data_IF_991319677702
#
_entry.id   IF_991319677702
#
_cell.length_a   1.000
_cell.length_b   1.000
_cell.length_c   1.000
_cell.angle_alpha   90.00
_cell.angle_beta   90.00
_cell.angle_gamma   90.00
#
_symmetry.space_group_name_H-M   'P 1'
#
loop_
_entity.id
_entity.type
_entity.pdbx_description
1 polymer ?
#
# COMPACT_ATOMS: atom_id res chain seq x y z
N UNK A 1 81.60 12.25 8.81
CA UNK A 1 81.64 13.06 10.34
C UNK A 1 80.43 14.36 9.96
N UNK A 2 79.86 14.75 10.47
CA UNK A 2 78.40 15.81 10.78
C UNK A 2 77.16 15.28 10.25
N UNK A 3 76.42 14.87 11.61
CA UNK A 3 75.38 15.07 12.23
C UNK A 3 74.29 16.40 11.56
N UNK A 4 73.60 16.43 10.98
CA UNK A 4 72.46 17.42 11.30
C UNK A 4 71.21 16.90 11.55
N UNK A 5 70.54 16.66 12.62
CA UNK A 5 69.23 16.49 12.81
C UNK A 5 68.45 17.41 12.53
N UNK A 6 67.36 17.30 11.90
CA UNK A 6 66.04 18.02 11.47
C UNK A 6 65.03 17.34 11.88
N UNK A 7 64.22 17.89 13.33
CA UNK A 7 63.24 17.60 13.65
C UNK A 7 61.93 17.63 13.23
N UNK A 8 60.74 16.96 13.89
CA UNK A 8 59.75 16.53 12.83
C UNK A 8 58.61 17.83 13.37
N UNK A 9 58.12 18.77 12.23
CA UNK A 9 57.31 19.57 12.81
C UNK A 9 55.91 19.10 12.73
N UNK A 10 55.84 18.82 14.04
CA UNK A 10 53.98 18.33 13.78
C UNK A 10 53.13 19.46 13.59
N UNK A 11 52.40 18.50 13.02
CA UNK A 11 51.16 19.20 12.06
C UNK A 11 50.03 18.51 13.09
N UNK A 12 49.41 19.39 13.77
CA UNK A 12 48.05 19.10 14.58
C UNK A 12 47.40 18.48 13.49
N UNK A 13 46.29 17.21 14.13
CA UNK A 13 45.19 16.16 13.37
C UNK A 13 44.05 17.43 13.31
N UNK A 14 43.91 18.29 12.48
CA UNK A 14 42.36 18.37 11.57
C UNK A 14 41.12 17.81 12.27
N UNK A 15 40.36 18.04 12.87
CA UNK A 15 39.44 17.75 13.74
C UNK A 15 38.37 17.60 12.31
N UNK A 16 38.11 15.83 12.69
CA UNK A 16 36.55 15.41 11.71
C UNK A 16 35.49 16.27 12.23
N UNK A 17 35.08 16.77 10.96
CA UNK A 17 33.32 16.85 10.68
C UNK A 17 33.04 16.36 9.36
N UNK A 18 32.98 15.26 9.28
CA UNK A 18 32.11 14.30 8.57
C UNK A 18 30.30 14.42 8.70
N UNK A 19 29.82 15.30 8.14
CA UNK A 19 29.07 15.47 8.36
C UNK A 19 27.86 14.46 7.43
N UNK A 20 27.40 13.40 8.19
CA UNK A 20 26.28 12.50 7.75
C UNK A 20 25.30 13.10 7.64
N UNK A 21 24.89 13.34 5.75
CA UNK A 21 23.75 13.95 5.29
C UNK A 21 23.01 12.81 5.38
N UNK A 22 21.93 12.93 6.37
CA UNK A 22 21.29 11.80 6.58
C UNK A 22 19.76 11.97 5.23
N UNK A 23 19.49 11.13 4.28
CA UNK A 23 18.91 11.61 3.28
C UNK A 23 17.37 11.38 4.55
N UNK A 24 16.38 12.20 3.94
CA UNK A 24 15.20 12.09 4.65
C UNK A 24 14.36 10.91 4.23
N UNK A 25 14.60 9.75 3.22
CA UNK A 25 14.52 8.19 3.27
C UNK A 25 14.56 7.73 4.72
N UNK A 26 15.72 7.78 5.51
CA UNK A 26 16.02 7.45 6.87
C UNK A 26 15.30 7.98 8.09
N UNK A 27 14.60 9.19 7.97
CA UNK A 27 13.65 9.87 8.62
C UNK A 27 12.15 9.19 8.25
N UNK A 28 11.78 8.76 7.21
CA UNK A 28 10.38 8.46 7.33
C UNK A 28 10.50 6.49 7.70
N UNK A 29 11.48 6.02 8.04
CA UNK A 29 11.65 4.70 8.28
C UNK A 29 12.03 4.44 9.45
N UNK A 30 12.32 5.51 10.12
CA UNK A 30 12.37 5.77 11.47
C UNK A 30 10.91 6.39 12.60
N UNK A 31 10.55 6.93 11.47
CA UNK A 31 9.26 7.21 11.90
C UNK A 31 7.87 6.28 11.69
N UNK A 32 8.28 5.70 10.72
CA UNK A 32 6.84 4.03 11.00
C UNK A 32 7.63 2.90 11.92
N UNK A 33 8.79 2.88 12.32
CA UNK A 33 8.89 1.91 13.13
C UNK A 33 9.07 2.28 14.82
N UNK A 34 8.88 3.17 15.34
CA UNK A 34 8.51 4.27 16.67
C UNK A 34 7.14 4.40 16.54
N UNK A 35 6.30 3.85 15.60
CA UNK A 35 4.47 4.25 14.84
C UNK A 35 4.28 2.93 15.89
N UNK A 36 4.98 1.55 15.20
CA UNK A 36 4.79 0.33 15.04
C UNK A 36 5.56 -0.34 16.71
N UNK A 37 6.52 -0.26 17.33
CA UNK A 37 6.74 0.23 18.52
C UNK A 37 5.90 0.84 19.53
N UNK A 38 4.78 2.02 19.33
CA UNK A 38 4.27 2.21 20.18
C UNK A 38 3.09 1.64 19.95
N UNK A 39 2.69 1.36 18.67
CA UNK A 39 1.38 0.10 18.99
C UNK A 39 1.87 -1.29 19.68
N UNK A 40 2.98 -1.65 19.56
CA UNK A 40 3.64 -3.29 20.19
C UNK A 40 3.25 -2.79 21.72
N UNK A 41 3.90 -1.55 22.42
CA UNK A 41 3.81 -1.44 23.70
C UNK A 41 2.09 -1.30 24.25
N UNK A 42 1.18 -1.08 23.31
CA UNK A 42 -0.44 -0.59 24.08
C UNK A 42 -0.72 -2.00 23.62
N UNK A 43 -0.40 -2.97 23.27
CA UNK A 43 -1.01 -4.29 22.70
C UNK A 43 -0.46 -5.46 23.94
N UNK A 44 0.72 -4.90 24.65
CA UNK A 44 1.35 -5.78 25.34
C UNK A 44 0.85 -6.75 26.64
N UNK A 45 -0.20 -5.75 26.80
CA UNK A 45 -0.95 -5.70 28.25
C UNK A 45 -2.00 -6.90 27.97
N UNK A 46 -2.07 -7.04 26.84
CA UNK A 46 -3.85 -8.06 26.56
C UNK A 46 -3.02 -9.23 25.73
N UNK A 47 -2.56 -9.56 26.16
CA UNK A 47 -1.93 -10.67 25.19
C UNK A 47 -1.78 -11.80 26.62
N UNK A 48 -2.54 -12.94 26.63
CA UNK A 48 -2.59 -13.97 27.88
C UNK A 48 -1.51 -14.65 27.50
N UNK A 49 -1.08 -15.64 28.78
CA UNK A 49 -0.30 -16.38 28.74
C UNK A 49 0.95 -17.07 27.80
N UNK A 50 2.05 -16.90 27.59
CA UNK A 50 2.83 -16.88 26.97
C UNK A 50 2.15 -17.68 25.76
N UNK A 51 1.64 -17.25 24.51
CA UNK A 51 1.23 -17.56 23.20
C UNK A 51 2.52 -18.47 22.65
N UNK A 52 2.19 -19.95 22.68
CA UNK A 52 3.29 -20.70 21.78
C UNK A 52 3.72 -20.11 21.26
N UNK A 53 4.92 -19.10 20.32
CA UNK A 53 5.32 -18.54 19.32
C UNK A 53 5.82 -19.59 18.61
N UNK A 54 4.82 -19.95 17.74
CA UNK A 54 4.80 -20.25 15.89
C UNK A 54 5.55 -19.44 15.60
N UNK A 55 6.71 -19.74 15.02
CA UNK A 55 7.98 -19.08 14.37
C UNK A 55 7.28 -19.41 13.25
N UNK A 56 6.72 -18.67 12.25
CA UNK A 56 6.85 -18.67 10.58
C UNK A 56 7.77 -18.20 10.03
N UNK A 57 8.52 -19.15 9.52
CA UNK A 57 10.09 -18.45 8.88
C UNK A 57 9.64 -18.12 7.44
N UNK A 58 8.42 -18.44 6.78
CA UNK A 58 7.87 -18.31 5.49
C UNK A 58 6.69 -17.61 5.36
N UNK A 59 5.99 -16.31 4.72
CA UNK A 59 4.93 -15.57 4.66
C UNK A 59 4.04 -16.34 4.46
N UNK A 60 3.93 -17.34 3.65
CA UNK A 60 3.19 -18.34 2.84
C UNK A 60 2.64 -19.54 3.73
N UNK A 61 3.82 -19.93 5.02
CA UNK A 61 2.90 -20.25 5.73
C UNK A 61 2.05 -20.00 7.32
N UNK A 62 1.90 -19.24 7.05
CA UNK A 62 0.39 -18.65 7.68
C UNK A 62 -0.84 -19.00 7.51
N UNK A 63 -1.30 -19.20 8.88
CA UNK A 63 -2.71 -19.65 8.31
C UNK A 63 -3.35 -18.61 6.94
N UNK A 64 -4.39 -19.21 6.48
CA UNK A 64 -5.00 -18.34 4.98
C UNK A 64 -5.34 -17.27 5.60
N UNK A 65 -6.43 -16.83 6.90
CA UNK A 65 -7.18 -16.05 6.97
C UNK A 65 -5.48 -14.91 7.42
N UNK A 66 -4.87 -15.31 8.56
CA UNK A 66 -3.89 -13.85 8.91
C UNK A 66 -3.25 -13.93 7.35
N UNK A 67 -3.23 -14.46 6.19
CA UNK A 67 -2.44 -14.13 4.71
C UNK A 67 -3.44 -12.92 4.42
N UNK A 68 -4.88 -13.17 4.25
CA UNK A 68 -5.91 -12.25 3.92
C UNK A 68 -6.31 -11.21 4.86
N UNK A 69 -6.15 -11.09 5.96
CA UNK A 69 -5.80 -9.85 6.82
C UNK A 69 -4.62 -9.26 6.42
N UNK A 70 -3.50 -9.89 6.07
CA UNK A 70 -2.23 -8.83 5.91
C UNK A 70 -2.67 -8.06 4.54
N UNK A 71 -3.24 -8.80 3.62
CA UNK A 71 -3.17 -7.99 2.33
C UNK A 71 -4.57 -6.85 2.18
N UNK A 72 -5.38 -6.83 3.35
CA UNK A 72 -6.49 -5.86 3.23
C UNK A 72 -5.95 -4.94 3.72
N UNK A 73 -4.79 -5.36 4.87
CA UNK A 73 -3.74 -4.11 5.18
C UNK A 73 -2.43 -3.32 3.96
N UNK A 74 -2.29 -4.03 3.29
CA UNK A 74 -1.84 -3.44 2.17
C UNK A 74 -2.31 -2.67 1.05
N UNK A 75 -4.10 -2.22 1.60
CA UNK A 75 -4.64 -0.97 0.98
C UNK A 75 -4.24 0.03 1.08
N UNK A 76 -3.24 1.24 0.69
CA UNK A 76 -3.18 2.47 1.12
C UNK A 76 -4.71 3.17 1.80
N UNK A 77 -3.92 3.63 2.84
CA UNK A 77 -5.16 4.17 4.06
C UNK A 77 -5.50 5.51 3.52
N UNK A 78 -6.73 5.71 2.62
CA UNK A 78 -7.45 7.41 2.26
C UNK A 78 -7.18 6.96 0.49
N UNK A 79 -6.83 6.03 0.07
CA UNK A 79 -6.68 5.84 -1.53
C UNK A 79 -7.26 4.75 -2.19
N UNK A 80 -8.38 5.07 -2.73
CA UNK A 80 -9.14 3.63 -3.36
C UNK A 80 -8.02 3.44 -4.16
N UNK A 81 -8.14 2.03 -4.52
CA UNK A 81 -6.93 1.61 -5.41
C UNK A 81 -7.15 1.37 -7.01
N UNK A 82 -6.51 1.96 -7.36
CA UNK A 82 -6.44 2.00 -9.33
C UNK A 82 -6.29 0.48 -9.52
N UNK A 83 -6.64 0.12 -10.79
CA UNK A 83 -6.26 -1.12 -11.68
C UNK A 83 -4.81 -0.43 -11.74
N UNK A 84 -3.90 -1.20 -11.32
CA UNK A 84 -2.50 -1.46 -11.34
C UNK A 84 -1.98 -2.12 -11.20
N UNK A 85 -0.61 -2.98 -11.98
CA UNK A 85 0.25 -3.74 -11.77
C UNK A 85 0.98 -4.09 -10.37
N UNK A 86 1.04 -2.52 -9.83
CA UNK A 86 1.84 -2.36 -9.39
C UNK A 86 1.10 -1.75 -7.46
N UNK A 87 -0.12 -2.20 -7.52
CA UNK A 87 -0.57 -1.62 -6.33
C UNK A 87 -1.70 -3.28 -6.03
N UNK A 88 -1.97 -3.12 -4.70
CA UNK A 88 -2.61 -4.00 -4.21
C UNK A 88 -4.39 -3.84 -5.11
N UNK A 89 -5.57 -4.81 -5.02
CA UNK A 89 -4.82 -6.19 -5.06
C UNK A 89 -4.47 -6.71 -5.99
N UNK A 90 -4.27 -6.22 -7.74
CA UNK A 90 -3.69 -6.75 -8.57
C UNK A 90 -2.04 -7.44 -8.49
N UNK A 91 -1.39 -6.62 -7.70
CA UNK A 91 0.11 -6.77 -7.01
C UNK A 91 0.28 -7.98 -6.48
N UNK A 92 -0.60 -8.42 -5.56
CA UNK A 92 -0.72 -9.81 -4.48
C UNK A 92 -1.04 -10.72 -5.66
N UNK A 93 -1.60 -10.73 -6.55
CA UNK A 93 -1.63 -12.15 -7.21
C UNK A 93 -0.52 -12.07 -8.61
N UNK A 94 0.43 -11.41 -8.39
CA UNK A 94 1.54 -11.76 -9.45
C UNK A 94 2.68 -12.10 -8.54
N UNK A 95 2.85 -12.15 -6.67
CA UNK A 95 4.30 -12.43 -5.97
C UNK A 95 4.23 -14.23 -5.77
N UNK A 96 2.96 -15.26 -6.03
CA UNK A 96 2.96 -16.58 -6.02
C UNK A 96 1.56 -17.65 -6.30
N UNK A 97 1.79 -18.36 -6.36
CA UNK A 97 0.41 -19.35 -6.81
C UNK A 97 -0.67 -19.23 -5.51
N UNK A 98 0.34 -19.01 -3.89
CA UNK A 98 -0.30 -19.47 -2.83
C UNK A 98 -1.28 -17.67 -2.93
N UNK A 99 -0.66 -16.33 -2.71
CA UNK A 99 -1.16 -15.31 -2.66
C UNK A 99 -2.16 -14.87 -4.05
N UNK A 100 -2.09 -14.98 -5.02
CA UNK A 100 -2.90 -15.19 -6.01
C UNK A 100 -4.43 -15.64 -5.55
N UNK A 101 -4.27 -17.39 -5.31
CA UNK A 101 -5.39 -17.54 -4.57
C UNK A 101 -5.80 -17.04 -3.60
N UNK A 102 -5.29 -16.66 -2.42
CA UNK A 102 -6.12 -15.60 -1.34
C UNK A 102 -6.50 -14.48 -1.73
N UNK A 103 -5.80 -13.74 -2.75
CA UNK A 103 -6.54 -12.72 -3.37
C UNK A 103 -7.85 -12.80 -4.26
N UNK A 104 -7.76 -14.24 -4.83
CA UNK A 104 -9.19 -13.88 -5.60
C UNK A 104 -9.98 -15.04 -4.40
N UNK A 105 -9.99 -15.25 -3.44
CA UNK A 105 -10.91 -15.77 -2.43
C UNK A 105 -11.29 -15.29 -1.13
N UNK A 106 -10.68 -13.60 -1.34
CA UNK A 106 -10.87 -12.42 -0.44
C UNK A 106 -11.54 -11.18 -0.95
N UNK A 107 -12.92 -11.46 -1.13
CA UNK A 107 -14.02 -10.61 -2.25
C UNK A 107 -13.59 -9.28 -1.29
N UNK A 108 -13.12 -8.99 0.14
CA UNK A 108 -12.86 -7.41 0.72
C UNK A 108 -11.82 -6.94 -0.04
N UNK A 109 -10.83 -7.13 -0.81
CA UNK A 109 -9.64 -6.68 -1.56
C UNK A 109 -10.82 -6.17 -2.88
N UNK A 110 -11.73 -6.22 -3.48
CA UNK A 110 -12.17 -5.74 -4.62
C UNK A 110 -13.08 -4.99 -4.15
N UNK A 111 -13.84 -4.08 -3.17
CA UNK A 111 -14.87 -3.52 -2.56
C UNK A 111 -14.89 -2.17 -3.39
N UNK A 112 -12.89 -1.92 -3.59
CA UNK A 112 -12.94 -0.30 -3.46
C UNK A 112 -12.58 -0.07 -5.11
N UNK A 113 -13.17 1.04 -5.23
CA UNK A 113 -13.02 1.51 -6.80
C UNK A 113 -12.93 3.19 -6.85
N UNK A 114 -11.72 3.23 -7.55
CA UNK A 114 -11.41 4.65 -7.60
C UNK A 114 -11.57 4.79 -9.62
N UNK A 115 -12.43 5.76 -10.15
CA UNK A 115 -12.39 6.13 -11.66
C UNK A 115 -12.20 7.27 -11.72
N UNK A 116 -11.26 7.86 -11.99
CA UNK A 116 -10.18 9.13 -12.58
C UNK A 116 -9.81 8.93 -14.14
N UNK A 117 -9.81 9.48 -14.49
CA UNK A 117 -9.48 9.83 -16.27
C UNK A 117 -8.23 10.57 -15.96
N UNK A 118 -7.12 9.79 -16.42
CA UNK A 118 -5.73 9.91 -15.98
C UNK A 118 -4.37 10.49 -17.68
N UNK A 119 -5.54 10.81 -18.07
CA UNK A 119 -4.89 11.22 -19.91
C UNK A 119 -3.50 11.96 -19.65
N UNK A 120 -3.10 12.90 -18.48
CA UNK A 120 -2.29 13.51 -18.10
C UNK A 120 -1.26 13.16 -16.65
N UNK A 121 -0.80 12.05 -16.78
CA UNK A 121 -0.60 11.32 -15.74
C UNK A 121 0.81 10.63 -16.48
N UNK A 122 2.20 10.50 -15.93
CA UNK A 122 3.51 9.98 -16.22
C UNK A 122 3.50 8.69 -16.29
N UNK A 123 2.75 7.96 -15.46
CA UNK A 123 2.35 6.25 -15.37
C UNK A 123 1.64 5.86 -16.95
N UNK A 124 1.84 4.73 -17.04
CA UNK A 124 1.16 3.88 -18.56
C UNK A 124 0.07 3.68 -17.79
N UNK A 125 -1.28 4.49 -18.69
CA UNK A 125 -2.38 4.32 -18.55
C UNK A 125 -3.16 3.17 -17.96
N UNK A 126 -2.94 2.28 -16.92
CA UNK A 126 -3.78 1.09 -16.42
C UNK A 126 -5.09 1.55 -16.04
N UNK A 127 -6.20 2.19 -17.17
CA UNK A 127 -7.37 2.59 -17.21
C UNK A 127 -8.29 1.57 -17.39
N UNK A 128 -9.30 2.19 -16.81
CA UNK A 128 -10.28 1.08 -16.52
C UNK A 128 -11.12 0.89 -18.01
N UNK A 129 -11.19 -0.46 -18.04
CA UNK A 129 -12.00 -1.38 -19.11
C UNK A 129 -12.97 -2.12 -18.67
N UNK A 130 -13.72 -2.61 -19.87
CA UNK A 130 -15.39 -2.91 -19.50
C UNK A 130 -14.90 -4.46 -18.67
N UNK A 131 -14.00 -5.04 -19.31
CA UNK A 131 -13.92 -6.74 -18.66
C UNK A 131 -12.87 -6.53 -17.71
N UNK A 132 -12.18 -5.32 -17.18
CA UNK A 132 -11.66 -5.26 -15.96
C UNK A 132 -12.56 -5.04 -15.00
N UNK A 133 -13.07 -3.80 -14.89
CA UNK A 133 -14.21 -3.62 -14.21
C UNK A 133 -15.19 -4.50 -14.10
N UNK A 134 -15.93 -5.09 -14.65
CA UNK A 134 -16.61 -6.41 -14.94
C UNK A 134 -15.83 -7.52 -13.68
N UNK A 135 -14.91 -8.09 -14.03
CA UNK A 135 -13.84 -8.82 -13.38
C UNK A 135 -14.12 -8.34 -11.91
N UNK A 136 -13.74 -7.36 -11.66
CA UNK A 136 -13.39 -6.32 -10.37
C UNK A 136 -14.65 -6.44 -9.30
N UNK A 137 -15.88 -6.11 -10.12
CA UNK A 137 -17.22 -6.13 -9.41
C UNK A 137 -17.43 -7.67 -9.35
N UNK A 138 -17.20 -8.54 -10.10
CA UNK A 138 -17.28 -10.43 -9.71
C UNK A 138 -16.61 -10.78 -8.39
N UNK A 139 -15.10 -10.00 -8.57
CA UNK A 139 -14.38 -10.86 -7.81
C UNK A 139 -15.23 -10.06 -6.14
N UNK A 140 -15.18 -8.99 -6.19
CA UNK A 140 -16.21 -8.38 -4.85
C UNK A 140 -17.08 -9.11 -4.34
N UNK A 141 -17.45 -10.06 -5.25
CA UNK A 141 -19.31 -10.80 -4.54
C UNK A 141 -20.31 -10.17 -4.17
N UNK A 142 -20.97 -10.49 -3.19
CA UNK A 142 -21.59 -9.99 -2.06
C UNK A 142 -21.22 -8.29 -1.02
N UNK A 143 -19.37 -8.58 -1.34
CA UNK A 143 -19.72 -7.33 -0.26
C UNK A 143 -19.95 -6.09 -0.18
N UNK A 144 -20.16 -4.89 0.64
CA UNK A 144 -20.32 -3.88 0.19
C UNK A 144 -19.03 -3.11 -0.28
N UNK A 145 -19.66 -2.05 -1.75
CA UNK A 145 -18.69 -1.48 -2.26
C UNK A 145 -18.69 -0.15 -2.12
N UNK A 146 -17.23 0.38 -2.32
CA UNK A 146 -17.30 1.48 -1.84
C UNK A 146 -16.37 2.09 -2.96
N UNK A 147 -16.93 3.31 -3.49
CA UNK A 147 -16.32 4.23 -4.48
C UNK A 147 -15.71 5.57 -4.69
N UNK A 148 -14.89 6.16 -5.39
CA UNK A 148 -15.22 7.33 -5.61
C UNK A 148 -14.66 7.87 -6.87
N UNK A 149 -15.91 8.89 -7.66
CA UNK A 149 -15.59 9.19 -9.12
C UNK A 149 -15.06 10.97 -9.07
N UNK A 150 -13.93 10.93 -9.64
CA UNK A 150 -12.81 12.21 -9.55
C UNK A 150 -12.84 13.08 -10.94
N UNK A 151 -13.56 12.90 -11.90
CA UNK A 151 -13.75 13.22 -13.01
C UNK A 151 -14.56 13.89 -14.08
N UNK A 152 -14.10 14.78 -14.57
CA UNK A 152 -15.35 15.53 -15.37
C UNK A 152 -15.61 15.23 -17.21
N UNK A 153 -14.70 14.30 -17.53
CA UNK A 153 -15.10 13.44 -18.76
C UNK A 153 -15.87 12.10 -18.76
N UNK A 154 -17.65 13.04 -18.91
CA UNK A 154 -18.41 11.94 -18.51
C UNK A 154 -18.28 11.05 -19.24
N UNK A 155 -18.08 11.01 -20.60
CA UNK A 155 -17.90 9.66 -21.59
C UNK A 155 -17.24 8.89 -21.02
N UNK A 156 -16.05 8.89 -20.48
CA UNK A 156 -15.22 7.65 -19.95
C UNK A 156 -15.78 7.49 -18.91
N UNK A 157 -16.60 7.69 -18.02
CA UNK A 157 -17.00 7.39 -16.69
C UNK A 157 -18.54 6.43 -17.13
N UNK A 158 -19.92 6.83 -17.88
CA UNK A 158 -20.82 6.62 -18.11
C UNK A 158 -20.97 5.18 -18.22
N UNK A 159 -19.97 4.22 -18.88
CA UNK A 159 -19.92 2.66 -18.71
C UNK A 159 -19.82 2.01 -17.49
N UNK A 160 -19.03 2.81 -16.43
CA UNK A 160 -18.67 2.36 -15.24
C UNK A 160 -19.93 2.93 -14.09
N UNK A 161 -20.04 3.64 -14.37
CA UNK A 161 -21.20 4.46 -13.80
C UNK A 161 -22.48 3.59 -13.55
N UNK A 162 -22.80 2.91 -14.80
CA UNK A 162 -23.88 2.50 -15.17
C UNK A 162 -24.13 1.09 -14.26
N UNK A 163 -22.62 0.24 -14.36
CA UNK A 163 -22.43 -1.03 -14.50
C UNK A 163 -22.32 -0.89 -12.33
N UNK A 164 -21.89 0.22 -12.10
CA UNK A 164 -21.95 0.27 -10.46
C UNK A 164 -23.40 0.95 -9.96
N UNK A 165 -24.41 1.45 -10.81
CA UNK A 165 -25.59 1.36 -10.42
C UNK A 165 -26.37 0.28 -10.44
N UNK A 166 -25.91 -0.77 -11.55
CA UNK A 166 -26.67 -2.24 -11.32
C UNK A 166 -26.43 -2.30 -9.89
N UNK A 167 -25.11 -2.31 -9.20
CA UNK A 167 -25.03 -2.59 -7.99
C UNK A 167 -25.17 -1.91 -6.94
N UNK A 168 -25.92 -0.99 -6.97
CA UNK A 168 -26.77 -0.10 -5.91
C UNK A 168 -26.88 -0.61 -4.98
N UNK A 169 -27.52 -1.74 -4.49
CA UNK A 169 -28.15 -2.41 -3.48
C UNK A 169 -27.22 -2.85 -2.62
N UNK A 170 -25.78 -2.76 -2.76
CA UNK A 170 -24.96 -3.34 -1.53
C UNK A 170 -24.10 -1.91 -1.30
N UNK A 171 -24.33 -0.94 -1.23
CA UNK A 171 -22.77 -0.01 -2.22
C UNK A 171 -23.34 1.23 0.05
N UNK A 172 -21.70 0.92 0.34
CA UNK A 172 -21.40 1.96 1.97
C UNK A 172 -22.03 3.17 1.38
N UNK A 173 -22.58 3.79 2.57
CA UNK A 173 -22.63 5.06 2.67
C UNK A 173 -22.19 5.84 2.55
N UNK A 174 -20.43 5.84 2.22
CA UNK A 174 -19.36 6.62 2.53
C UNK A 174 -19.07 6.34 1.14
N UNK A 175 -19.47 5.98 -0.16
CA UNK A 175 -19.57 5.79 -1.53
C UNK A 175 -19.85 7.47 -2.07
N UNK A 176 -18.81 8.15 -2.76
CA UNK A 176 -18.97 9.52 -2.49
C UNK A 176 -18.98 9.35 -4.25
N UNK A 177 -19.82 10.28 -5.38
CA UNK A 177 -19.78 10.74 -6.43
C UNK A 177 -18.98 12.05 -5.79
N UNK A 178 -17.78 12.43 -6.35
CA UNK A 178 -17.56 14.13 -6.15
C UNK A 178 -17.58 14.62 -7.16
N UNK A 179 -19.22 15.35 -7.26
CA UNK A 179 -19.68 16.28 -7.71
C UNK A 179 -18.85 17.68 -7.07
N UNK A 180 -17.69 18.10 -7.12
CA UNK A 180 -17.22 19.46 -7.01
C UNK A 180 -17.36 20.16 -8.17
N UNK A 181 -18.47 21.14 -7.87
CA UNK A 181 -18.82 22.12 -8.75
C UNK A 181 -17.51 22.97 -9.23
N UNK A 182 -17.07 23.18 -10.43
CA UNK A 182 -17.26 24.52 -11.37
C UNK A 182 -17.57 24.60 -12.49
#
# INVERSE_FOLDING_TARGET
MHDHAASPSHIPPQSTSSLSVTSSSDSYATQTERRFDSMLAKVRPFIPAPIRRRIFKHINTLPVELLAEIFLWCHPIGIFPRPSRDRAPILLERVCRVWRLVSLNTPQLWTHILIEDMKWSWDPPTTWNSRLFDEWLRRSGNCPLSFTIKDHNIEYHAPFTLKLQAEAHRWKSDSRKCTDVD
#
